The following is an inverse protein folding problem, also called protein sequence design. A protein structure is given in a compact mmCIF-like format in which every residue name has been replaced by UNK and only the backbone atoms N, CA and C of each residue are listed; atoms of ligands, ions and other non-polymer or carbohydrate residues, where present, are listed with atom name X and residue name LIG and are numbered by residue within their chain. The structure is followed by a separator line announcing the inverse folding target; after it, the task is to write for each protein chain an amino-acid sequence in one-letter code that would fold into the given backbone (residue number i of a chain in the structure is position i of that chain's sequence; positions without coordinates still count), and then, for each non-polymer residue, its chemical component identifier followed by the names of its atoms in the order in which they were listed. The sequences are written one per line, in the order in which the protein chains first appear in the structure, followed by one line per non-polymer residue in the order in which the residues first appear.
data_IF_119161695115
#
_entry.id   IF_119161695115
#
_cell.length_a   1.000
_cell.length_b   1.000
_cell.length_c   1.000
_cell.angle_alpha   90.00
_cell.angle_beta   90.00
_cell.angle_gamma   90.00
#
_symmetry.space_group_name_H-M   'P 1'
#
loop_
_entity.id
_entity.type
_entity.pdbx_description
1 polymer ?
#
# COMPACT_ATOMS: atom_id res chain seq x y z
N UNK A 1 -24.01 52.30 -3.42
CA UNK A 1 -23.08 52.25 -2.39
C UNK A 1 -23.33 51.90 -1.20
N UNK A 2 -23.04 50.83 -0.81
CA UNK A 2 -21.69 49.62 -1.12
C UNK A 2 -21.94 48.51 -1.01
N UNK A 3 -21.12 47.87 -2.08
CA UNK A 3 -19.91 47.25 -1.91
C UNK A 3 -19.67 46.64 -1.00
N UNK A 4 -19.51 45.08 -1.33
CA UNK A 4 -19.04 43.92 -0.57
C UNK A 4 -17.14 43.80 -0.92
N UNK A 5 -17.17 43.08 0.69
CA UNK A 5 -15.97 43.01 0.68
C UNK A 5 -15.56 41.24 0.94
N UNK A 6 -14.65 40.92 -0.28
CA UNK A 6 -14.60 39.99 0.29
C UNK A 6 -12.92 39.49 0.92
N UNK A 7 -12.82 38.70 1.65
CA UNK A 7 -11.99 38.57 2.04
C UNK A 7 -10.77 37.46 1.66
N UNK A 8 -9.10 37.61 2.00
CA UNK A 8 -8.88 37.01 1.28
C UNK A 8 -8.08 35.35 1.51
N UNK A 9 -8.10 34.63 0.56
CA UNK A 9 -7.47 33.15 0.42
C UNK A 9 -5.42 33.34 0.59
N UNK A 10 -5.17 32.55 1.04
CA UNK A 10 -3.90 32.78 1.20
C UNK A 10 -3.13 32.75 -0.13
N UNK A 11 -1.79 33.14 -0.33
CA UNK A 11 -1.20 33.66 -1.43
C UNK A 11 -0.49 31.97 -2.06
N UNK A 12 -0.58 30.73 -1.40
CA UNK A 12 -0.05 29.09 -1.85
C UNK A 12 -1.44 28.47 -2.44
N UNK A 13 -2.63 28.66 -2.00
CA UNK A 13 -3.77 28.37 -2.32
C UNK A 13 -4.19 29.45 -3.78
N UNK A 14 -3.81 30.56 -4.14
CA UNK A 14 -4.39 30.95 -5.78
C UNK A 14 -2.64 30.59 -6.55
N UNK A 15 -1.49 30.25 -5.58
CA UNK A 15 -0.55 29.55 -6.58
C UNK A 15 -0.81 28.26 -7.24
N UNK A 16 -1.34 27.25 -6.00
CA UNK A 16 -2.06 26.07 -6.62
C UNK A 16 -3.04 26.07 -7.87
N UNK A 17 -4.24 26.98 -7.52
CA UNK A 17 -5.19 27.67 -8.86
C UNK A 17 -4.16 28.06 -9.87
N UNK A 18 -3.02 28.54 -10.11
CA UNK A 18 -2.50 29.06 -11.16
C UNK A 18 -1.75 28.00 -12.17
N UNK A 19 -1.23 26.96 -11.05
CA UNK A 19 0.18 25.73 -11.82
C UNK A 19 -0.91 25.03 -12.45
N UNK A 20 -2.37 24.70 -11.54
CA UNK A 20 -3.50 24.20 -12.34
C UNK A 20 -3.72 24.54 -13.71
N UNK A 21 -3.48 25.83 -14.12
CA UNK A 21 -4.09 26.44 -15.32
C UNK A 21 -3.75 26.14 -16.53
N UNK A 22 -2.05 25.43 -16.24
CA UNK A 22 -1.06 25.12 -17.17
C UNK A 22 -1.12 23.97 -17.82
N UNK A 23 -1.83 23.10 -17.57
CA UNK A 23 -1.95 21.47 -18.12
C UNK A 23 -2.81 21.26 -18.44
N UNK A 24 -3.86 21.93 -19.76
CA UNK A 24 -5.03 22.00 -19.91
C UNK A 24 -4.75 20.43 -21.42
N UNK A 25 -4.19 19.50 -21.32
CA UNK A 25 -3.97 18.40 -21.34
C UNK A 25 -4.16 16.92 -21.08
N UNK A 26 -4.59 17.33 -19.85
CA UNK A 26 -5.03 16.30 -18.49
C UNK A 26 -5.87 16.36 -18.27
N UNK A 27 -6.61 15.77 -17.73
CA UNK A 27 -7.29 15.65 -16.73
C UNK A 27 -7.15 15.59 -15.42
N UNK A 28 -8.28 16.00 -15.16
CA UNK A 28 -7.62 16.47 -13.45
C UNK A 28 -7.44 15.46 -12.30
N UNK A 29 -6.38 15.17 -11.44
CA UNK A 29 -6.51 14.15 -10.75
C UNK A 29 -7.66 13.06 -10.27
N UNK A 30 -8.27 14.42 -9.87
CA UNK A 30 -9.81 14.03 -9.12
C UNK A 30 -10.91 13.14 -10.35
N UNK A 31 -10.68 14.04 -12.08
CA UNK A 31 -11.46 13.28 -12.61
C UNK A 31 -10.74 11.59 -12.85
N UNK A 32 -9.30 11.70 -12.98
CA UNK A 32 -8.51 10.22 -12.67
C UNK A 32 -8.83 9.10 -11.36
N UNK A 33 -9.20 9.76 -10.36
CA UNK A 33 -9.39 8.95 -9.26
C UNK A 33 -11.24 8.22 -9.04
N UNK A 34 -11.38 6.83 -9.00
CA UNK A 34 -12.38 5.69 -9.05
C UNK A 34 -12.35 5.13 -7.86
N UNK A 35 -13.42 5.69 -7.14
CA UNK A 35 -14.04 4.58 -5.70
C UNK A 35 -14.30 3.37 -6.16
N UNK A 36 -14.23 1.92 -6.10
CA UNK A 36 -14.40 0.47 -6.22
C UNK A 36 -14.92 0.42 -5.11
N UNK A 37 -16.42 0.35 -4.68
CA UNK A 37 -17.05 -0.68 -3.48
C UNK A 37 -17.33 -1.86 -3.39
N UNK A 38 -16.95 -2.52 -1.98
CA UNK A 38 -17.04 -4.61 -2.16
C UNK A 38 -16.73 -4.99 -3.35
N UNK A 39 -15.16 -4.65 -3.93
CA UNK A 39 -14.39 -5.46 -4.43
C UNK A 39 -13.79 -6.85 -4.10
N UNK A 40 -14.99 -8.38 -5.21
CA UNK A 40 -14.64 -9.40 -3.96
C UNK A 40 -12.92 -9.69 -4.56
N UNK A 41 -13.04 -10.39 -3.25
CA UNK A 41 -11.38 -10.96 -3.42
C UNK A 41 -12.07 -12.48 -4.22
N UNK A 42 -10.93 -13.42 -3.32
CA UNK A 42 -10.99 -14.74 -3.38
C UNK A 42 -12.47 -15.92 -3.21
N UNK A 43 -12.23 -15.18 -1.90
CA UNK A 43 -13.50 -15.67 -1.54
C UNK A 43 -14.78 -14.82 -1.39
N UNK A 44 -15.76 -14.78 -2.35
CA UNK A 44 -16.72 -13.76 -2.54
C UNK A 44 -17.03 -13.07 -2.21
N UNK A 45 -17.84 -13.38 -0.28
CA UNK A 45 -17.71 -12.82 0.72
C UNK A 45 -16.80 -11.80 1.30
N UNK A 46 -15.62 -12.44 0.92
CA UNK A 46 -14.03 -11.13 1.65
C UNK A 46 -13.54 -10.10 0.90
N UNK A 47 -14.93 -9.09 0.45
CA UNK A 47 -14.75 -7.62 -0.25
C UNK A 47 -14.00 -7.03 0.54
N UNK A 48 -13.40 -6.01 -0.09
CA UNK A 48 -12.99 -4.55 0.13
C UNK A 48 -13.06 -3.45 -0.75
N UNK A 49 -13.29 -1.99 -0.61
CA UNK A 49 -13.28 -1.05 -1.18
C UNK A 49 -11.95 -0.41 -1.44
N UNK A 50 -11.85 -0.20 -2.85
CA UNK A 50 -10.69 0.41 -3.31
C UNK A 50 -10.79 1.45 -3.87
N UNK A 51 -9.62 2.73 -3.61
CA UNK A 51 -9.45 3.90 -5.11
C UNK A 51 -8.58 3.11 -6.47
N UNK A 52 -8.76 3.56 -7.13
CA UNK A 52 -7.81 3.37 -8.37
C UNK A 52 -7.73 4.95 -8.92
N UNK A 53 -6.60 4.79 -8.84
CA UNK A 53 -6.12 6.25 -9.78
C UNK A 53 -5.32 5.92 -10.86
N UNK A 54 -6.10 6.26 -12.15
CA UNK A 54 -5.67 5.87 -13.64
C UNK A 54 -4.33 6.76 -13.63
N UNK A 55 -3.24 6.12 -14.43
CA UNK A 55 -1.52 7.01 -14.65
C UNK A 55 -2.23 8.33 -15.62
N UNK A 56 -1.36 9.03 -15.84
CA UNK A 56 -1.21 10.58 -15.88
C UNK A 56 -0.52 10.47 -17.90
N UNK A 57 -0.91 9.79 -18.07
CA UNK A 57 -0.32 9.38 -19.92
C UNK A 57 -1.25 9.50 -20.52
N UNK A 58 -1.41 10.56 -21.93
CA UNK A 58 -2.14 10.59 -22.99
C UNK A 58 -2.16 9.04 -23.77
N UNK A 59 -3.27 8.07 -23.85
CA UNK A 59 -3.54 7.43 -24.07
C UNK A 59 -3.20 6.49 -25.27
N UNK A 60 -1.84 6.31 -25.34
CA UNK A 60 -1.46 6.36 -26.67
C UNK A 60 -0.09 4.84 -26.67
N UNK A 61 0.09 4.62 -25.13
CA UNK A 61 0.27 3.32 -24.81
C UNK A 61 0.18 3.06 -23.41
N UNK A 62 -1.47 2.25 -23.06
CA UNK A 62 -0.98 1.21 -21.92
C UNK A 62 -0.23 0.61 -21.31
N UNK A 63 0.35 0.36 -20.30
CA UNK A 63 1.25 0.11 -19.85
C UNK A 63 0.75 -0.22 -18.76
N UNK A 64 0.62 -2.44 -18.50
CA UNK A 64 -0.40 -2.81 -17.72
C UNK A 64 0.47 -2.61 -16.25
N UNK A 65 0.95 -1.85 -15.81
CA UNK A 65 1.71 -1.32 -14.60
C UNK A 65 1.01 -1.19 -13.36
N UNK A 66 1.10 -1.62 -12.74
CA UNK A 66 0.47 -1.13 -10.89
C UNK A 66 1.42 -1.14 -9.95
N UNK A 67 0.48 -0.23 -9.20
CA UNK A 67 1.27 -0.32 -7.77
C UNK A 67 0.00 -0.55 -6.42
N UNK A 68 -0.24 -1.15 -5.76
CA UNK A 68 -0.98 -1.44 -4.62
C UNK A 68 -0.61 -1.38 -3.13
N UNK A 69 -1.20 -0.46 -3.01
CA UNK A 69 -0.94 0.51 -1.77
C UNK A 69 -1.85 0.07 -1.22
N UNK A 70 -1.47 -0.44 0.85
CA UNK A 70 -2.12 -0.54 1.93
C UNK A 70 -1.52 0.07 2.75
N UNK A 71 -2.28 1.00 3.47
CA UNK A 71 -2.65 1.84 4.30
C UNK A 71 -2.19 1.72 5.92
N UNK A 72 -2.22 2.29 6.80
CA UNK A 72 -1.64 2.30 8.15
C UNK A 72 -2.86 2.99 8.90
N UNK A 73 -2.50 2.99 10.21
CA UNK A 73 -3.99 2.98 10.72
C UNK A 73 -4.12 4.42 10.89
N UNK A 74 -5.20 5.42 11.33
CA UNK A 74 -6.31 6.49 11.47
C UNK A 74 -6.66 6.74 9.72
N UNK A 75 -5.73 5.84 8.71
CA UNK A 75 -6.34 6.49 7.44
C UNK A 75 -7.07 6.05 6.80
N UNK A 76 -8.03 6.62 6.38
CA UNK A 76 -9.45 6.00 5.94
C UNK A 76 -9.68 6.94 4.58
N UNK A 77 -10.83 6.67 3.86
CA UNK A 77 -11.64 7.74 3.02
C UNK A 77 -11.87 9.41 3.89
N UNK A 78 -11.40 10.09 2.70
CA UNK A 78 -11.62 11.90 3.46
C UNK A 78 -12.92 11.94 4.21
N UNK A 79 -13.84 11.76 3.68
CA UNK A 79 -15.50 11.82 4.19
C UNK A 79 -15.20 10.95 5.57
N UNK A 80 -14.84 9.78 5.88
CA UNK A 80 -14.95 8.95 7.68
C UNK A 80 -13.88 9.79 8.48
N UNK A 81 -13.02 10.10 7.69
CA UNK A 81 -12.32 10.73 8.77
C UNK A 81 -12.56 12.52 9.03
N UNK A 82 -12.97 13.33 8.14
CA UNK A 82 -13.71 14.23 8.34
C UNK A 82 -14.53 14.22 9.86
N UNK A 83 -15.19 13.01 10.03
CA UNK A 83 -16.39 12.75 11.04
C UNK A 83 -15.88 12.51 12.03
N UNK A 84 -14.32 12.71 12.61
CA UNK A 84 -14.07 12.17 13.58
C UNK A 84 -13.01 13.37 14.06
N UNK A 85 -12.75 13.51 15.41
CA UNK A 85 -12.16 14.95 15.90
C UNK A 85 -10.50 14.34 15.45
N UNK A 86 -10.16 13.12 16.28
CA UNK A 86 -8.63 12.51 15.89
C UNK A 86 -8.18 12.37 14.51
N UNK A 87 -8.93 11.67 13.39
CA UNK A 87 -8.83 12.00 11.95
C UNK A 87 -8.71 13.04 11.24
N UNK A 88 -9.84 14.02 11.38
CA UNK A 88 -9.80 15.32 11.27
C UNK A 88 -8.56 15.96 10.64
N UNK A 89 -7.97 15.86 11.83
CA UNK A 89 -6.37 16.42 11.64
C UNK A 89 -5.07 16.19 10.55
N UNK A 90 -5.61 14.48 10.35
CA UNK A 90 -4.68 14.04 9.36
C UNK A 90 -5.18 13.86 8.16
N UNK A 91 -6.74 14.53 7.57
CA UNK A 91 -7.00 14.82 6.50
C UNK A 91 -6.17 14.69 4.97
N UNK A 92 -4.76 15.70 5.14
CA UNK A 92 -3.52 15.24 4.09
C UNK A 92 -3.43 13.86 3.94
N UNK A 93 -3.40 13.01 4.52
CA UNK A 93 -3.12 11.40 5.12
C UNK A 93 -4.16 10.53 4.40
N UNK A 94 -5.65 11.08 3.95
CA UNK A 94 -6.81 10.31 3.62
C UNK A 94 -6.44 9.75 2.59
N UNK A 95 -6.65 8.41 2.43
CA UNK A 95 -6.77 7.53 1.05
C UNK A 95 -6.78 8.06 -0.42
N UNK A 96 -7.44 9.08 -0.57
CA UNK A 96 -7.42 9.59 -1.63
C UNK A 96 -6.27 10.48 -2.06
N UNK A 97 -5.78 11.57 -0.89
CA UNK A 97 -4.58 12.23 -0.83
C UNK A 97 -3.17 10.97 -0.98
N UNK A 98 -3.10 10.01 -0.56
CA UNK A 98 -1.92 9.01 -0.53
C UNK A 98 -2.58 8.87 -1.82
N UNK A 99 -3.47 8.28 -2.76
CA UNK A 99 -3.41 8.00 -3.98
C UNK A 99 -3.52 9.05 -5.06
N UNK A 100 -3.00 10.20 -4.68
CA UNK A 100 -2.18 11.44 -5.61
C UNK A 100 -1.02 11.50 -5.10
N UNK A 101 -0.26 11.54 -4.15
CA UNK A 101 1.14 11.44 -3.83
C UNK A 101 1.57 10.10 -4.31
N UNK A 102 0.75 8.82 -4.48
CA UNK A 102 1.55 7.96 -4.79
C UNK A 102 1.64 7.99 -6.81
N UNK A 103 0.41 8.54 -7.51
CA UNK A 103 0.32 8.94 -8.85
C UNK A 103 1.28 10.04 -9.14
N UNK A 104 1.48 10.88 -8.29
CA UNK A 104 3.29 11.80 -8.58
C UNK A 104 4.38 11.01 -8.64
N UNK A 105 4.55 10.03 -7.92
CA UNK A 105 5.83 8.89 -7.63
C UNK A 105 6.06 7.96 -8.49
N UNK A 106 4.78 7.77 -9.51
CA UNK A 106 4.47 6.22 -10.21
C UNK A 106 3.63 7.03 -11.43
N UNK A 107 4.03 7.77 -12.27
CA UNK A 107 2.78 8.75 -13.02
C UNK A 107 3.02 7.64 -14.29
N UNK A 108 3.13 6.63 -14.69
CA UNK A 108 2.86 5.79 -15.39
C UNK A 108 2.30 4.15 -15.19
N UNK A 109 1.74 4.77 -13.78
CA UNK A 109 0.81 3.23 -13.86
C UNK A 109 -0.25 3.32 -13.06
N UNK A 110 -1.32 2.91 -12.89
CA UNK A 110 -2.53 2.44 -11.89
C UNK A 110 -2.11 2.24 -10.46
N UNK A 111 -2.89 3.05 -9.26
CA UNK A 111 -2.70 2.68 -8.31
C UNK A 111 -3.97 2.49 -7.75
N UNK A 112 -3.44 1.52 -7.61
CA UNK A 112 -4.57 1.21 -6.55
C UNK A 112 -4.63 0.93 -4.54
N UNK A 113 -5.70 1.68 -4.00
CA UNK A 113 -5.09 1.99 -2.39
C UNK A 113 -6.65 0.80 -2.40
N UNK A 114 -6.14 0.05 -1.52
CA UNK A 114 -6.78 -1.36 -0.83
C UNK A 114 -7.26 -0.69 0.54
N UNK A 115 -8.64 0.19 0.34
CA UNK A 115 -8.90 0.10 2.27
C UNK A 115 -8.95 -1.16 3.20
N UNK A 116 -8.34 -1.39 4.26
CA UNK A 116 -8.48 -2.53 5.17
C UNK A 116 -10.42 -2.69 5.86
N UNK A 117 -10.54 -4.01 5.68
CA UNK A 117 -11.87 -4.22 5.58
C UNK A 117 -12.43 -4.10 6.40
N UNK A 118 -11.98 -3.38 7.36
CA UNK A 118 -12.44 -3.08 9.00
C UNK A 118 -11.56 -1.78 9.20
N UNK A 119 -12.00 -0.91 9.80
CA UNK A 119 -11.54 0.26 10.93
C UNK A 119 -12.31 0.26 12.17
N UNK A 120 -11.63 -0.47 12.93
CA UNK A 120 -11.81 -0.32 14.39
C UNK A 120 -11.95 0.87 15.34
N UNK A 121 -12.66 1.09 15.86
CA UNK A 121 -12.90 2.26 16.59
C UNK A 121 -12.70 3.53 15.91
N UNK A 122 -12.85 3.50 14.40
CA UNK A 122 -11.77 4.84 13.45
C UNK A 122 -11.16 4.77 13.42
N UNK A 123 -10.16 4.14 13.70
CA UNK A 123 -8.48 4.43 13.98
C UNK A 123 -7.51 2.92 13.63
N UNK A 124 -7.90 1.64 14.13
CA UNK A 124 -7.29 0.72 13.98
C UNK A 124 -7.56 0.18 12.61
N UNK A 125 -6.37 0.02 11.93
CA UNK A 125 -6.82 -0.35 10.36
C UNK A 125 -6.62 -2.04 10.76
N UNK A 126 -7.73 -3.27 9.87
CA UNK A 126 -7.68 -4.54 10.20
C UNK A 126 -8.14 -5.04 9.08
N UNK A 127 -6.91 -6.20 8.47
CA UNK A 127 -6.85 -6.42 7.44
C UNK A 127 -7.05 -8.13 7.33
N UNK A 128 -8.13 -8.48 7.84
CA UNK A 128 -8.83 -9.42 7.86
C UNK A 128 -8.93 -10.45 7.02
N UNK A 129 -9.11 -9.88 5.90
CA UNK A 129 -9.46 -10.42 4.40
C UNK A 129 -7.86 -11.04 3.91
N UNK A 130 -6.79 -11.01 4.59
CA UNK A 130 -5.61 -10.71 3.88
C UNK A 130 -4.71 -12.21 5.23
N UNK A 131 -4.86 -11.21 6.22
CA UNK A 131 -4.16 -11.72 7.38
C UNK A 131 -5.14 -12.24 8.51
N UNK A 132 -5.52 -13.21 9.29
CA UNK A 132 -5.63 -13.38 10.69
C UNK A 132 -5.44 -12.61 11.68
N UNK A 133 -6.25 -12.09 12.53
CA UNK A 133 -5.39 -10.87 13.53
C UNK A 133 -6.17 -10.94 14.47
N UNK A 134 -6.17 -10.60 15.58
CA UNK A 134 -6.88 -9.82 16.85
C UNK A 134 -7.83 -8.91 16.59
N UNK A 135 -8.40 -8.29 18.02
CA UNK A 135 -9.46 -7.12 17.61
C UNK A 135 -8.81 -6.15 16.96
N UNK A 136 -7.35 -6.24 17.28
CA UNK A 136 -6.78 -4.38 17.01
C UNK A 136 -6.45 -4.33 15.87
N UNK A 137 -6.11 -5.42 14.63
CA UNK A 137 -5.88 -5.97 13.62
C UNK A 137 -4.19 -6.56 14.03
N UNK A 138 -3.88 -6.28 14.95
CA UNK A 138 -2.27 -7.35 15.31
C UNK A 138 -2.20 -8.88 14.93
N UNK A 139 -1.26 -8.83 13.67
CA UNK A 139 -1.82 -10.43 12.60
C UNK A 139 -0.85 -11.53 13.97
N UNK A 140 -1.63 -12.53 12.75
CA UNK A 140 -0.97 -13.94 13.18
C UNK A 140 -0.90 -14.37 11.57
N UNK A 141 0.71 -14.83 11.58
CA UNK A 141 0.76 -14.93 10.40
C UNK A 141 0.59 -16.50 10.05
N UNK A 142 0.43 -16.80 8.80
CA UNK A 142 0.20 -18.25 8.64
C UNK A 142 1.30 -18.73 6.96
N UNK A 143 1.63 -19.78 7.01
CA UNK A 143 2.24 -20.71 5.53
C UNK A 143 0.86 -20.29 4.28
N UNK A 144 1.52 -20.40 3.04
CA UNK A 144 1.01 -20.53 2.14
C UNK A 144 -0.64 -21.72 2.29
N UNK A 145 -1.54 -21.94 1.60
CA UNK A 145 -2.10 -22.56 1.25
C UNK A 145 -2.83 -22.19 -0.32
N UNK A 146 -3.02 -23.70 -0.94
CA UNK A 146 -3.54 -23.96 -1.94
C UNK A 146 -4.93 -23.39 -2.35
N UNK A 147 -5.94 -23.67 -1.16
CA UNK A 147 -7.02 -23.43 -0.80
C UNK A 147 -7.40 -21.45 -0.23
N UNK A 148 -6.57 -20.96 -0.50
CA UNK A 148 -6.42 -19.05 -0.39
C UNK A 148 -5.42 -18.14 0.33
N UNK A 149 -5.29 -17.31 0.76
CA UNK A 149 -4.47 -16.61 1.53
C UNK A 149 -4.28 -15.41 1.18
N UNK A 150 -3.30 -14.18 1.32
CA UNK A 150 -3.18 -13.03 1.08
C UNK A 150 -2.90 -13.02 -0.53
N UNK A 151 -2.11 -13.71 -0.94
CA UNK A 151 -1.84 -13.81 -2.59
C UNK A 151 -2.71 -13.66 -3.41
N UNK A 152 -3.84 -14.95 -2.89
CA UNK A 152 -4.75 -15.74 -3.96
C UNK A 152 -6.14 -13.90 -2.86
N UNK A 153 -6.42 -13.58 -2.50
CA UNK A 153 -7.13 -12.62 -2.28
C UNK A 153 -6.58 -11.29 -3.42
N UNK A 154 -5.59 -11.00 -2.90
CA UNK A 154 -4.75 -10.08 -3.66
C UNK A 154 -4.49 -9.86 -5.54
N UNK A 155 -4.45 -11.37 -5.91
CA UNK A 155 -4.92 -12.06 -7.31
C UNK A 155 -6.34 -11.44 -7.72
N UNK A 156 -7.25 -11.82 -6.59
CA UNK A 156 -8.41 -11.72 -7.08
C UNK A 156 -9.27 -10.28 -6.71
N UNK A 157 -8.68 -9.27 -6.32
CA UNK A 157 -9.51 -8.13 -6.02
C UNK A 157 -8.75 -7.36 -6.80
N UNK A 158 -7.51 -7.47 -7.67
CA UNK A 158 -6.90 -6.84 -8.98
C UNK A 158 -7.51 -7.09 -9.80
N UNK A 159 -7.61 -8.35 -10.09
CA UNK A 159 -9.29 -8.77 -11.48
C UNK A 159 -10.02 -8.63 -11.54
N UNK A 160 -11.30 -8.76 -9.92
CA UNK A 160 -12.55 -8.13 -10.31
C UNK A 160 -12.30 -6.50 -10.08
N UNK A 161 -11.06 -5.53 -9.72
CA UNK A 161 -11.09 -4.33 -9.70
C UNK A 161 -11.09 -3.60 -11.06
N UNK A 162 -10.32 -4.56 -11.57
CA UNK A 162 -9.70 -4.41 -13.09
C UNK A 162 -10.95 -4.47 -13.84
N UNK A 163 -11.50 -5.34 -13.62
CA UNK A 163 -12.57 -5.38 -14.70
C UNK A 163 -13.75 -4.22 -13.92
N UNK A 164 -14.53 -4.21 -12.62
CA UNK A 164 -15.16 -3.12 -12.52
C UNK A 164 -15.03 -1.39 -13.03
N UNK A 165 -13.74 -1.64 -13.05
CA UNK A 165 -13.36 -0.10 -13.31
C UNK A 165 -13.10 -0.18 -14.87
N UNK A 166 -13.58 -1.02 -15.82
CA UNK A 166 -13.32 -1.43 -17.10
C UNK A 166 -11.75 -1.04 -17.70
N UNK A 167 -11.16 -1.33 -17.29
CA UNK A 167 -9.30 -1.84 -17.64
C UNK A 167 -9.07 -2.52 -18.67
N UNK A 168 -8.29 -1.86 -20.08
CA UNK A 168 -8.05 -2.91 -20.98
C UNK A 168 -7.03 -3.90 -20.59
N UNK A 169 -6.83 -4.96 -20.38
CA UNK A 169 -6.41 -6.12 -20.24
C UNK A 169 -6.23 -6.67 -19.10
N UNK A 170 -7.49 -6.87 -18.26
CA UNK A 170 -8.09 -6.83 -17.11
C UNK A 170 -6.89 -8.58 -17.00
N UNK A 171 -6.46 -8.35 -15.77
CA UNK A 171 -5.87 -10.10 -15.17
C UNK A 171 -6.72 -11.17 -14.61
N UNK A 172 -6.71 -11.74 -15.26
CA UNK A 172 -7.73 -13.03 -15.30
C UNK A 172 -8.19 -13.88 -14.02
N UNK A 173 -9.07 -13.80 -13.44
CA UNK A 173 -9.53 -14.23 -11.92
C UNK A 173 -8.92 -15.76 -12.05
N UNK A 174 -9.26 -16.78 -13.62
CA UNK A 174 -7.92 -18.05 -12.91
C UNK A 174 -7.10 -18.08 -12.75
N UNK A 175 -6.15 -19.00 -12.54
CA UNK A 175 -4.76 -19.02 -12.08
C UNK A 175 -4.12 -19.40 -13.47
N UNK A 176 -2.29 -19.75 -13.63
CA UNK A 176 -1.84 -20.01 -14.11
C UNK A 176 -1.49 -18.92 -15.45
N UNK A 177 -0.45 -19.21 -16.68
CA UNK A 177 0.32 -18.20 -17.50
C UNK A 177 -0.18 -17.75 -18.12
N UNK A 178 -1.34 -18.07 -18.66
CA UNK A 178 -2.39 -17.75 -19.89
C UNK A 178 -3.07 -16.80 -19.34
N UNK A 179 -3.30 -16.57 -18.25
CA UNK A 179 -4.00 -15.23 -17.83
C UNK A 179 -3.68 -13.99 -16.54
N UNK A 180 -1.90 -14.24 -16.94
CA UNK A 180 -1.59 -13.29 -17.00
C UNK A 180 -0.92 -12.14 -18.16
N UNK A 181 -1.58 -10.69 -18.29
CA UNK A 181 -2.11 -10.15 -19.53
C UNK A 181 -0.41 -9.41 -19.66
N UNK A 182 -0.53 -8.86 -21.08
CA UNK A 182 0.95 -8.68 -21.31
C UNK A 182 1.26 -7.34 -21.26
N UNK A 183 2.78 -7.40 -20.51
CA UNK A 183 3.46 -5.89 -19.96
C UNK A 183 2.84 -6.51 -18.29
N UNK A 184 1.98 -7.05 -17.57
CA UNK A 184 1.49 -6.94 -16.24
C UNK A 184 2.73 -6.75 -15.34
N UNK A 185 2.80 -5.79 -14.59
CA UNK A 185 4.05 -5.73 -13.84
C UNK A 185 3.23 -4.75 -12.40
N UNK A 186 3.72 -5.26 -11.00
CA UNK A 186 2.69 -5.11 -9.66
C UNK A 186 4.22 -4.80 -8.92
N UNK A 187 3.79 -3.33 -8.28
CA UNK A 187 4.55 -2.78 -7.23
C UNK A 187 3.42 -3.48 -5.94
N UNK A 188 4.25 -3.14 -4.46
CA UNK A 188 3.10 -3.53 -3.64
C UNK A 188 4.65 -3.04 -2.57
N UNK A 189 3.30 -1.87 -2.09
CA UNK A 189 3.57 -0.49 -1.09
C UNK A 189 2.49 -0.92 0.55
N UNK A 190 3.08 -0.87 0.99
CA UNK A 190 2.40 -1.11 3.14
C UNK A 190 3.18 0.13 3.39
N UNK A 191 2.48 0.66 4.11
CA UNK A 191 2.58 1.73 5.08
C UNK A 191 2.34 1.79 6.48
N UNK A 192 2.76 1.49 7.83
CA UNK A 192 2.12 1.35 8.83
C UNK A 192 1.77 -0.23 9.15
N UNK A 193 0.58 -0.35 9.90
CA UNK A 193 -0.11 -1.38 10.13
C UNK A 193 -0.05 -2.51 8.52
N UNK A 194 -0.21 -1.36 7.11
CA UNK A 194 -0.47 -2.03 5.87
C UNK A 194 0.70 -2.90 5.71
N UNK A 195 2.21 -3.13 6.55
CA UNK A 195 3.24 -4.00 6.23
C UNK A 195 2.46 -5.29 6.90
N UNK A 196 1.72 -5.49 7.64
CA UNK A 196 1.20 -6.60 7.93
C UNK A 196 0.86 -7.72 6.73
N UNK A 197 0.10 -6.92 5.78
CA UNK A 197 -0.20 -7.59 4.86
C UNK A 197 1.21 -8.25 3.70
N UNK A 198 1.83 -7.16 3.32
CA UNK A 198 3.10 -7.46 2.62
C UNK A 198 4.05 -8.65 3.62
N UNK A 199 3.91 -9.01 5.15
CA UNK A 199 4.60 -9.94 5.95
C UNK A 199 4.00 -11.12 5.72
N UNK A 200 2.62 -11.17 5.77
CA UNK A 200 1.71 -12.23 5.22
C UNK A 200 2.13 -12.75 3.85
N UNK A 201 2.08 -12.03 3.03
CA UNK A 201 2.48 -12.53 1.38
C UNK A 201 4.12 -13.01 1.63
N UNK A 202 4.99 -12.50 2.42
CA UNK A 202 6.45 -13.17 2.29
C UNK A 202 5.89 -14.23 3.34
N UNK A 203 5.68 -14.60 4.27
CA UNK A 203 5.17 -16.08 5.23
C UNK A 203 4.67 -16.85 3.58
N UNK A 204 3.78 -16.29 2.54
CA UNK A 204 3.06 -17.34 1.92
C UNK A 204 3.86 -17.55 0.38
N UNK A 205 4.91 -16.74 -0.06
CA UNK A 205 5.79 -16.88 -0.73
C UNK A 205 6.38 -18.25 -1.58
N UNK A 206 7.47 -18.87 -0.29
CA UNK A 206 7.77 -20.28 -0.73
C UNK A 206 6.58 -21.00 -1.62
N UNK A 207 5.50 -21.18 -0.84
CA UNK A 207 4.49 -22.08 -1.66
C UNK A 207 3.91 -21.23 -2.68
N UNK A 208 3.46 -20.39 -3.19
CA UNK A 208 2.77 -19.62 -3.92
C UNK A 208 3.76 -19.91 -5.15
N UNK A 209 4.87 -19.54 -5.06
CA UNK A 209 6.09 -19.49 -6.29
C UNK A 209 6.51 -21.23 -6.54
N UNK A 210 5.86 -22.26 -5.82
CA UNK A 210 6.01 -23.25 -6.01
C UNK A 210 4.85 -24.36 -6.83
N UNK A 211 3.16 -23.34 -6.25
CA UNK A 211 1.92 -23.46 -7.04
C UNK A 211 2.38 -22.80 -8.39
N UNK A 212 1.76 -23.70 -9.58
CA UNK A 212 1.16 -23.31 -10.84
C UNK A 212 0.70 -22.39 -11.50
N UNK A 213 0.06 -22.22 -10.47
CA UNK A 213 -1.38 -21.63 -10.74
C UNK A 213 -1.11 -20.12 -10.31
N UNK A 214 -0.46 -19.82 -8.99
CA UNK A 214 0.17 -19.02 -8.56
C UNK A 214 1.70 -18.46 -9.19
N UNK A 215 2.50 -19.20 -9.51
CA UNK A 215 4.05 -19.05 -9.29
C UNK A 215 3.83 -17.59 -10.79
N UNK A 216 3.38 -17.32 -11.82
CA UNK A 216 3.07 -16.80 -13.00
C UNK A 216 2.55 -15.34 -12.36
N UNK A 217 1.81 -15.37 -11.40
CA UNK A 217 1.11 -14.12 -10.49
C UNK A 217 2.52 -13.18 -10.37
N UNK A 218 3.15 -14.51 -8.68
CA UNK A 218 4.13 -14.02 -8.43
C UNK A 218 5.59 -13.61 -9.04
N UNK A 219 5.88 -13.71 -9.84
CA UNK A 219 6.77 -13.50 -10.72
C UNK A 219 6.36 -12.07 -11.48
N UNK A 220 5.75 -11.21 -12.05
CA UNK A 220 4.59 -10.29 -11.42
C UNK A 220 4.98 -8.74 -10.83
N UNK A 221 5.49 -9.67 -9.25
CA UNK A 221 5.84 -8.69 -8.59
C UNK A 221 7.22 -8.35 -8.59
N UNK A 222 7.32 -6.61 -8.55
CA UNK A 222 8.86 -6.64 -9.04
C UNK A 222 9.40 -5.57 -7.93
N UNK A 223 8.70 -5.27 -6.87
CA UNK A 223 8.76 -4.46 -5.93
C UNK A 223 8.03 -4.50 -4.62
N UNK A 224 9.01 -4.75 -3.47
CA UNK A 224 7.87 -4.38 -2.10
C UNK A 224 8.65 -3.10 -1.49
N UNK A 225 7.69 -2.50 -0.87
CA UNK A 225 8.01 -1.23 -0.05
C UNK A 225 7.24 -1.42 1.21
N UNK A 226 8.07 -1.58 2.19
CA UNK A 226 7.66 -1.79 3.68
C UNK A 226 8.04 0.17 4.21
N UNK A 227 7.00 0.64 4.65
CA UNK A 227 7.13 2.31 4.77
C UNK A 227 6.77 2.58 6.34
N UNK A 228 7.67 2.41 6.98
CA UNK A 228 7.80 2.67 8.60
C UNK A 228 6.97 1.79 8.96
N UNK A 229 6.88 0.22 9.19
CA UNK A 229 5.79 -0.71 9.87
C UNK A 229 5.74 -0.35 11.45
N UNK A 230 4.32 -0.58 11.52
CA UNK A 230 4.08 -0.61 13.11
C UNK A 230 2.32 -0.99 13.34
N UNK A 231 2.11 -1.56 14.53
CA UNK A 231 1.28 -2.02 14.69
C UNK A 231 1.10 -2.53 16.50
N UNK A 232 -0.18 -2.28 17.01
CA UNK A 232 -0.07 -2.65 18.36
C UNK A 232 0.57 -3.91 19.14
N UNK A 233 0.55 -4.70 18.29
CA UNK A 233 1.10 -6.30 18.84
C UNK A 233 2.39 -6.24 19.54
N UNK A 234 2.92 -6.99 20.39
CA UNK A 234 4.00 -7.02 20.80
C UNK A 234 5.30 -7.45 20.18
N UNK A 235 5.09 -8.16 18.47
CA UNK A 235 6.44 -8.31 17.98
C UNK A 235 5.56 -9.06 16.21
N UNK A 236 6.25 -9.49 15.60
CA UNK A 236 6.03 -9.40 14.73
C UNK A 236 5.76 -8.41 13.50
N UNK A 237 6.66 -6.96 13.92
CA UNK A 237 6.46 -5.78 12.95
C UNK A 237 6.97 -6.14 11.66
N UNK A 238 8.06 -6.81 12.05
CA UNK A 238 9.01 -7.13 10.68
C UNK A 238 9.35 -9.09 10.90
N UNK A 239 9.17 -9.00 9.61
CA UNK A 239 9.52 -10.79 9.37
C UNK A 239 11.18 -10.85 9.66
N UNK A 240 10.80 -12.22 11.08
CA UNK A 240 12.33 -12.77 11.57
C UNK A 240 12.17 -14.07 11.28
N UNK A 241 11.65 -15.27 10.71
CA UNK A 241 11.31 -16.77 10.11
C UNK A 241 12.69 -16.46 9.47
N UNK A 242 13.58 -17.28 9.51
CA UNK A 242 15.01 -17.00 8.76
C UNK A 242 14.32 -18.23 7.56
N UNK A 243 13.48 -19.00 6.93
CA UNK A 243 13.24 -19.62 5.66
C UNK A 243 12.29 -18.97 5.25
N UNK A 244 11.58 -18.00 5.62
CA UNK A 244 10.60 -17.48 5.27
C UNK A 244 11.58 -16.29 4.13
N UNK A 245 12.77 -15.52 4.35
CA UNK A 245 13.22 -14.36 4.59
C UNK A 245 14.50 -15.27 3.03
N UNK A 246 14.91 -16.41 2.85
CA UNK A 246 15.22 -17.01 2.47
C UNK A 246 14.22 -17.03 1.07
N UNK A 247 13.51 -17.37 1.35
CA UNK A 247 12.15 -17.28 0.35
C UNK A 247 12.09 -16.13 -0.29
N UNK A 248 12.11 -14.88 0.34
CA UNK A 248 12.04 -13.64 -0.02
C UNK A 248 13.43 -13.45 -0.82
N UNK A 249 14.49 -13.61 -0.47
CA UNK A 249 15.85 -12.62 -1.09
C UNK A 249 16.02 -14.11 -2.32
N UNK A 250 15.33 -15.06 -2.27
CA UNK A 250 15.63 -16.20 -3.63
C UNK A 250 14.23 -15.61 -4.44
N UNK A 251 13.31 -15.00 -4.69
CA UNK A 251 12.54 -14.27 -5.10
C UNK A 251 12.81 -13.48 -5.99
N UNK A 252 13.52 -12.60 -6.24
CA UNK A 252 14.12 -11.60 -6.93
C UNK A 252 13.56 -10.40 -6.82
N UNK A 253 12.12 -10.37 -6.31
CA UNK A 253 11.65 -8.85 -5.58
C UNK A 253 12.16 -7.89 -5.25
N UNK A 254 12.61 -6.41 -5.89
CA UNK A 254 13.10 -5.61 -4.84
C UNK A 254 12.67 -4.92 -3.64
N UNK A 255 13.38 -4.92 -2.44
CA UNK A 255 13.16 -5.08 -1.28
C UNK A 255 13.19 -3.44 -1.07
N UNK A 256 12.52 -2.60 -0.61
CA UNK A 256 12.92 -1.41 0.33
C UNK A 256 11.97 -1.31 1.59
N UNK A 257 12.94 -0.83 2.66
CA UNK A 257 12.77 -0.42 3.73
C UNK A 257 12.98 0.77 4.18
N UNK A 258 11.91 1.68 4.50
CA UNK A 258 11.68 2.87 4.97
C UNK A 258 11.38 3.01 5.99
N UNK A 259 12.21 3.78 6.24
CA UNK A 259 11.63 3.66 8.27
C UNK A 259 12.01 5.01 8.89
N UNK A 260 11.36 5.71 9.91
CA UNK A 260 11.78 6.48 10.51
C UNK A 260 12.24 6.38 12.48
N UNK A 261 12.51 7.24 12.79
CA UNK A 261 13.13 6.95 14.93
C UNK A 261 12.08 6.87 15.44
N UNK A 262 10.24 7.17 14.89
CA UNK A 262 9.30 6.80 15.78
C UNK A 262 9.11 5.79 15.54
N UNK A 263 9.18 5.03 14.67
CA UNK A 263 8.94 3.50 14.66
C UNK A 263 10.19 2.44 15.59
N UNK A 264 11.04 2.72 14.84
CA UNK A 264 12.27 1.74 15.30
C UNK A 264 13.36 2.39 16.40
N UNK A 265 13.11 3.43 16.91
CA UNK A 265 13.74 4.10 17.63
C UNK A 265 13.06 4.28 19.15
N UNK A 266 11.64 3.60 19.23
CA UNK A 266 10.63 3.87 20.84
C UNK A 266 11.20 2.65 21.58
N UNK A 267 11.45 3.14 22.86
CA UNK A 267 12.28 2.26 23.87
C UNK A 267 10.88 1.71 24.15
N UNK A 268 9.63 2.29 24.14
CA UNK A 268 8.46 0.92 24.84
C UNK A 268 8.13 0.25 23.63
N UNK A 269 8.31 0.47 22.24
CA UNK A 269 8.65 -1.27 21.20
C UNK A 269 10.13 -0.96 20.82
N UNK A 270 10.25 -1.69 21.43
CA UNK A 270 12.40 -1.60 21.20
C UNK A 270 12.50 -3.00 20.05
N UNK A 271 11.31 -3.83 20.34
CA UNK A 271 11.27 -4.98 19.05
C UNK A 271 11.25 -4.21 17.78
N UNK A 272 10.22 -3.28 17.81
CA UNK A 272 10.38 -2.96 15.97
C UNK A 272 11.38 -2.49 15.51
N UNK A 273 12.51 -1.63 16.01
CA UNK A 273 14.14 -1.77 15.56
C UNK A 273 14.65 -3.07 15.92
N UNK A 274 14.66 -4.09 16.62
CA UNK A 274 15.29 -5.21 16.81
C UNK A 274 15.59 -6.42 15.55
N UNK A 275 14.10 -6.53 14.99
CA UNK A 275 13.15 -7.21 14.19
C UNK A 275 13.95 -6.55 12.67
N UNK A 276 13.65 -4.83 12.61
CA UNK A 276 13.71 -4.43 11.20
C UNK A 276 15.37 -4.51 11.21
N UNK A 277 16.66 -4.41 12.07
CA UNK A 277 17.92 -4.81 11.61
C UNK A 277 18.29 -5.86 11.33
N UNK A 278 16.89 -7.09 12.18
CA UNK A 278 17.35 -8.49 11.90
C UNK A 278 16.41 -8.67 10.50
N UNK A 279 15.68 -8.59 9.98
CA UNK A 279 15.08 -8.81 9.05
C UNK A 279 15.91 -8.30 7.56
N UNK A 280 16.63 -6.72 8.03
CA UNK A 280 17.89 -6.58 6.59
C UNK A 280 19.12 -7.53 6.61
N UNK A 281 19.49 -7.65 8.05
CA UNK A 281 20.83 -8.24 7.87
C UNK A 281 20.40 -9.67 7.61
N UNK A 282 19.34 -10.55 7.69
CA UNK A 282 19.37 -11.61 7.36
C UNK A 282 19.15 -11.49 5.88
N UNK A 283 18.17 -11.10 5.35
CA UNK A 283 17.90 -10.58 3.87
C UNK A 283 19.50 -10.18 3.09
N UNK A 284 20.62 -9.91 3.81
CA UNK A 284 21.60 -9.86 2.86
C UNK A 284 22.83 -10.71 3.46
N UNK A 285 22.45 -11.31 4.05
CA UNK A 285 23.29 -12.79 4.58
C UNK A 285 22.46 -13.87 3.91
N UNK A 286 21.65 -13.60 2.98
CA UNK A 286 20.80 -14.61 2.17
C UNK A 286 21.34 -13.88 0.50
N UNK A 287 22.21 -12.68 0.46
CA UNK A 287 22.77 -12.23 -0.68
C UNK A 287 21.28 -11.22 -1.26
N UNK A 288 20.24 -10.90 -1.00
CA UNK A 288 19.33 -9.98 -1.27
C UNK A 288 20.07 -8.70 -1.06
N UNK A 289 19.64 -7.87 -1.61
CA UNK A 289 20.25 -6.41 -1.23
C UNK A 289 19.38 -5.46 -1.20
N UNK A 290 18.71 -5.96 0.16
CA UNK A 290 17.70 -4.27 0.49
C UNK A 290 17.76 -3.11 0.40
N UNK A 291 17.12 -1.68 -0.37
CA UNK A 291 17.20 -0.87 -0.27
C UNK A 291 16.70 -0.60 1.56
N UNK A 292 17.55 0.46 2.27
CA UNK A 292 17.24 0.46 3.69
C UNK A 292 17.33 1.96 3.86
N UNK A 293 16.58 2.96 4.16
CA UNK A 293 16.76 4.21 4.68
C UNK A 293 15.86 4.71 5.85
N UNK A 294 16.78 4.98 6.65
CA UNK A 294 16.08 6.19 8.07
C UNK A 294 15.90 7.73 7.30
N UNK A 295 14.50 8.13 7.59
CA UNK A 295 14.32 9.04 7.45
C UNK A 295 14.14 9.98 8.60
N UNK A 296 14.02 11.23 8.47
CA UNK A 296 14.38 12.35 9.63
C UNK A 296 15.31 12.04 10.88
N UNK A 297 16.17 11.52 10.45
CA UNK A 297 17.05 11.46 11.53
C UNK A 297 17.70 12.61 12.56
N UNK A 298 17.63 13.66 11.83
CA UNK A 298 17.71 14.74 12.71
C UNK A 298 16.64 15.19 12.98
N UNK A 299 15.25 14.77 13.15
CA UNK A 299 14.10 15.48 13.94
C UNK A 299 13.79 14.26 15.00
N UNK A 300 13.20 15.31 15.87
CA UNK A 300 12.64 14.65 17.36
C UNK A 300 11.42 13.33 16.75
N UNK A 301 11.50 12.23 17.40
CA UNK A 301 10.52 11.03 16.50
C UNK A 301 8.96 11.23 16.53
N UNK A 302 8.41 11.88 15.70
CA UNK A 302 6.87 12.00 16.20
C UNK A 302 5.79 11.50 14.57
N UNK A 303 4.69 11.11 15.35
CA UNK A 303 3.89 10.83 14.47
C UNK A 303 3.61 11.32 12.83
N UNK A 304 4.05 12.64 12.81
CA UNK A 304 4.21 13.58 11.88
C UNK A 304 5.29 12.68 10.81
N UNK A 305 6.15 12.80 11.44
CA UNK A 305 7.69 12.03 10.74
C UNK A 305 7.44 10.63 9.79
N UNK A 306 6.13 9.77 10.93
CA UNK A 306 5.76 8.40 10.33
C UNK A 306 4.61 8.71 9.14
N UNK A 307 3.79 9.58 9.05
CA UNK A 307 2.94 9.76 7.74
C UNK A 307 3.78 10.35 6.63
N UNK A 308 5.02 11.17 7.15
CA UNK A 308 5.72 12.08 6.16
C UNK A 308 6.60 11.06 4.82
N UNK A 309 6.69 9.64 5.67
CA UNK A 309 7.68 8.98 5.03
C UNK A 309 6.85 8.45 3.72
N UNK A 310 5.44 8.34 3.75
CA UNK A 310 4.68 8.00 2.12
C UNK A 310 4.42 9.44 1.08
N UNK A 311 5.46 10.00 1.80
CA UNK A 311 5.88 11.86 0.80
C UNK A 311 7.26 11.26 0.21
N UNK A 312 8.70 10.84 1.33
CA UNK A 312 9.82 11.11 0.79
C UNK A 312 10.52 9.70 0.45
N UNK A 313 9.74 8.65 0.29
CA UNK A 313 10.38 7.11 0.03
C UNK A 313 10.63 7.13 -1.79
#
# INVERSE_FOLDING_TARGET
MLQVSAQAGTMRERQWLLEASRDARCGSPLQRLQRLLAVPGYVPSRVNDMLLLRPDTDGHKYHNKHVVFFHGDIQNFQEEMALQAEGAQWLSWSLEQVAFILGRRFPDRYVWVVRASRMYLHKFSCYHNFVESNMFGAPEHSPYSPEGGALHQLRALLSHGMEQASLPNPLQPQGGASTIPSGFSLMLVGFSKGCVVLNQMVYELGGARADPQMAPFIKCIAAMYWLDGGHPGGGETWVTDKQVLKELAASRVSIHAHVTPYEVCDPMRAWVGREHRYFIKTLEEFGACPSKKLHFEDEPPSIENHFRVIQEF
#
